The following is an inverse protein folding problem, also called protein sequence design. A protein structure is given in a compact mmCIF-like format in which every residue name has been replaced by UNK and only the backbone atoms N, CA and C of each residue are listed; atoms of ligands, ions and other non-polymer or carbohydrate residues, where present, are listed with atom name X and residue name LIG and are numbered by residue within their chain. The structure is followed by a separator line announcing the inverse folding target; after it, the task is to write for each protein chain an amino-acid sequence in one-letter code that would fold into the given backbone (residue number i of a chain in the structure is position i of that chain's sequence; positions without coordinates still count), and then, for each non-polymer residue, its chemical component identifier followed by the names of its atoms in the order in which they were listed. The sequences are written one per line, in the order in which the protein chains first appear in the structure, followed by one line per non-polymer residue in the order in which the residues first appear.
data_IF_131542530239
#
_entry.id   IF_131542530239
#
_cell.length_a   1.000
_cell.length_b   1.000
_cell.length_c   1.000
_cell.angle_alpha   90.00
_cell.angle_beta   90.00
_cell.angle_gamma   90.00
#
_symmetry.space_group_name_H-M   'P 1'
#
loop_
_entity.id
_entity.type
_entity.pdbx_description
1 polymer ?
#
# COMPACT_ATOMS: atom_id res chain seq x y z
N UNK A 1 -30.37 -27.80 -10.79
CA UNK A 1 -29.84 -28.11 -9.12
C UNK A 1 -28.77 -28.17 -8.92
N UNK A 2 -27.49 -28.40 -9.91
CA UNK A 2 -26.25 -28.57 -9.90
C UNK A 2 -25.44 -27.02 -9.67
N UNK A 3 -26.02 -26.26 -10.20
CA UNK A 3 -25.33 -24.82 -10.46
C UNK A 3 -25.03 -24.17 -8.92
N UNK A 4 -26.36 -24.36 -8.12
CA UNK A 4 -26.19 -23.79 -6.91
C UNK A 4 -24.82 -24.16 -5.96
N UNK A 5 -24.58 -25.41 -5.88
CA UNK A 5 -23.52 -25.68 -5.09
C UNK A 5 -21.88 -25.18 -5.88
N UNK A 6 -22.18 -25.56 -7.09
CA UNK A 6 -20.76 -25.09 -7.79
C UNK A 6 -20.64 -23.94 -7.71
N UNK A 7 -21.55 -22.73 -7.62
CA UNK A 7 -21.50 -21.04 -7.58
C UNK A 7 -21.10 -21.10 -5.74
N UNK A 8 -21.74 -21.43 -5.01
CA UNK A 8 -21.45 -21.80 -3.46
C UNK A 8 -19.70 -22.11 -3.48
N UNK A 9 -19.45 -23.43 -3.91
CA UNK A 9 -17.93 -23.72 -3.75
C UNK A 9 -16.91 -22.90 -4.57
N UNK A 10 -17.27 -22.10 -5.74
CA UNK A 10 -16.34 -21.29 -6.51
C UNK A 10 -16.47 -20.01 -5.54
N UNK A 11 -16.83 -19.92 -5.11
CA UNK A 11 -17.22 -17.81 -3.93
C UNK A 11 -16.32 -18.73 -2.69
N UNK A 12 -16.62 -20.19 -1.97
CA UNK A 12 -15.67 -20.35 -1.36
C UNK A 12 -14.08 -20.77 -1.55
N UNK A 13 -13.59 -21.19 -2.67
CA UNK A 13 -12.35 -21.45 -3.06
C UNK A 13 -12.04 -20.02 -3.57
N UNK A 14 -12.63 -19.08 -3.96
CA UNK A 14 -12.23 -17.60 -4.44
C UNK A 14 -12.49 -16.77 -2.68
N UNK A 15 -12.69 -16.75 -2.19
CA UNK A 15 -12.83 -16.53 -0.69
C UNK A 15 -11.40 -16.91 -0.21
N UNK A 16 -10.92 -18.09 -0.02
CA UNK A 16 -9.64 -18.50 0.21
C UNK A 16 -9.11 -17.93 -0.46
N UNK A 17 -8.69 -18.07 -1.42
CA UNK A 17 -7.33 -17.45 -2.29
C UNK A 17 -7.58 -15.80 -2.16
N UNK A 18 -8.44 -15.09 -2.17
CA UNK A 18 -8.27 -14.00 -1.73
C UNK A 18 -7.42 -13.49 -0.10
N UNK A 19 -8.47 -14.39 0.20
CA UNK A 19 -7.64 -14.42 1.92
C UNK A 19 -6.29 -14.80 2.05
N UNK A 20 -5.56 -15.79 1.40
CA UNK A 20 -4.66 -15.96 1.23
C UNK A 20 -3.26 -15.41 0.44
N UNK A 21 -3.71 -14.63 -0.46
CA UNK A 21 -3.61 -13.18 -1.18
C UNK A 21 -3.26 -12.34 -0.61
N UNK A 22 -4.04 -11.68 0.19
CA UNK A 22 -4.15 -10.87 1.22
C UNK A 22 -2.92 -11.01 2.68
N UNK A 23 -2.77 -12.56 2.73
CA UNK A 23 -1.63 -13.13 3.62
C UNK A 23 -0.68 -12.57 3.14
N UNK A 24 -0.72 -12.93 2.37
CA UNK A 24 1.17 -12.63 1.17
C UNK A 24 1.65 -11.26 1.38
N UNK A 25 0.85 -10.44 1.04
CA UNK A 25 0.78 -9.01 0.94
C UNK A 25 1.33 -7.74 2.60
N UNK A 26 1.95 -8.86 3.28
CA UNK A 26 2.34 -8.42 4.40
C UNK A 26 3.41 -9.15 5.41
N UNK A 27 4.50 -8.48 5.80
CA UNK A 27 5.02 -8.73 6.71
C UNK A 27 5.31 -8.43 8.26
N UNK A 28 6.00 -9.16 8.72
CA UNK A 28 5.82 -8.60 10.16
C UNK A 28 7.37 -7.86 10.45
N UNK A 29 7.61 -6.73 11.58
CA UNK A 29 8.26 -6.65 12.19
C UNK A 29 8.78 -5.93 13.50
N UNK A 30 9.53 -5.67 13.82
CA UNK A 30 9.49 -5.09 15.36
C UNK A 30 9.50 -3.17 15.27
N UNK A 31 8.80 -2.57 15.95
CA UNK A 31 8.89 -0.89 15.92
C UNK A 31 10.06 -0.58 15.86
N UNK A 32 11.13 -1.29 16.67
CA UNK A 32 12.40 -0.89 17.13
C UNK A 32 13.29 -0.91 15.49
N UNK A 33 13.10 -1.66 14.53
CA UNK A 33 13.84 -2.24 13.59
C UNK A 33 13.06 -1.09 12.22
N UNK A 34 12.10 -0.46 12.16
CA UNK A 34 12.10 0.73 11.19
C UNK A 34 12.41 1.82 11.45
N UNK A 35 12.87 2.58 10.43
CA UNK A 35 13.41 3.75 10.35
C UNK A 35 12.26 4.81 9.39
N UNK A 36 12.83 5.99 9.42
CA UNK A 36 12.33 7.16 8.04
C UNK A 36 12.42 6.53 6.75
N UNK A 37 11.14 6.75 6.21
CA UNK A 37 10.97 6.16 5.12
C UNK A 37 10.61 4.20 4.88
N UNK A 38 10.80 4.02 5.88
CA UNK A 38 10.28 2.51 6.04
C UNK A 38 8.27 2.38 5.84
N UNK A 39 7.89 1.72 5.69
CA UNK A 39 6.65 1.60 5.65
C UNK A 39 5.74 0.97 6.69
N UNK A 40 4.86 0.93 7.38
CA UNK A 40 3.92 0.36 8.20
C UNK A 40 2.51 0.44 7.69
N UNK A 41 2.06 -0.35 8.52
CA UNK A 41 0.56 -0.57 8.02
C UNK A 41 0.05 -0.07 9.85
N UNK A 42 -0.79 1.54 9.84
CA UNK A 42 -1.42 1.80 10.42
C UNK A 42 -3.18 1.56 10.79
N UNK A 43 -3.77 1.00 11.48
CA UNK A 43 -5.46 1.11 11.47
C UNK A 43 -5.85 0.57 10.13
N UNK A 44 -5.22 -0.65 9.48
CA UNK A 44 -5.25 -1.11 7.98
C UNK A 44 -4.79 -0.47 6.88
N UNK A 45 -4.49 1.16 7.53
CA UNK A 45 -3.96 1.46 6.10
C UNK A 45 -2.06 1.71 6.05
N UNK A 46 -1.65 1.17 4.58
CA UNK A 46 -0.31 1.52 4.43
C UNK A 46 -0.04 2.76 4.61
N UNK A 47 1.03 3.12 5.52
CA UNK A 47 2.35 4.16 5.72
C UNK A 47 3.29 4.13 5.98
N UNK A 48 3.68 5.71 5.33
CA UNK A 48 5.19 5.87 4.86
C UNK A 48 5.47 6.69 6.17
N UNK A 49 6.63 5.87 6.95
CA UNK A 49 7.35 6.69 8.19
C UNK A 49 8.42 7.74 7.41
N UNK A 50 7.34 9.41 7.90
CA UNK A 50 8.46 10.19 7.83
C UNK A 50 9.44 10.43 8.83
N UNK A 51 8.35 10.28 10.06
CA UNK A 51 9.73 10.62 11.36
C UNK A 51 9.46 9.89 12.42
N UNK A 52 10.68 8.95 13.29
CA UNK A 52 10.31 8.14 14.14
C UNK A 52 11.55 8.20 15.54
N UNK A 53 10.87 8.77 16.27
CA UNK A 53 11.72 9.24 17.66
C UNK A 53 11.56 8.05 18.82
N UNK A 54 12.86 7.34 19.33
CA UNK A 54 12.75 6.28 20.09
C UNK A 54 13.47 6.84 21.23
N UNK A 55 12.70 6.88 22.45
CA UNK A 55 12.77 7.77 24.07
C UNK A 55 12.80 6.37 24.82
N UNK A 56 14.13 6.48 25.37
CA UNK A 56 14.03 5.64 26.92
C UNK A 56 13.35 6.31 28.06
N UNK A 57 11.90 5.79 28.77
CA UNK A 57 11.93 6.14 29.64
C UNK A 57 12.18 5.29 31.12
N UNK A 58 13.32 5.87 31.68
CA UNK A 58 14.09 6.01 33.01
C UNK A 58 14.65 4.81 32.93
N UNK A 59 15.27 4.32 34.42
CA UNK A 59 16.43 3.14 33.90
C UNK A 59 16.17 2.04 34.46
N UNK A 60 14.67 1.49 34.45
CA UNK A 60 13.72 0.35 34.26
C UNK A 60 12.78 0.49 33.16
N UNK A 61 12.46 1.38 32.67
CA UNK A 61 11.64 1.26 31.44
C UNK A 61 11.39 1.04 30.19
N UNK A 62 10.84 0.10 29.28
CA UNK A 62 10.99 -0.10 28.06
C UNK A 62 11.07 0.76 26.87
N UNK A 63 11.58 1.07 26.47
CA UNK A 63 12.11 2.58 25.46
C UNK A 63 11.11 1.94 24.41
N UNK A 64 9.67 3.76 24.29
CA UNK A 64 8.58 3.84 23.36
C UNK A 64 9.21 4.47 22.34
N UNK A 65 8.76 4.20 21.21
CA UNK A 65 8.86 5.06 20.19
C UNK A 65 7.53 5.51 19.36
N UNK A 66 8.15 7.06 19.31
CA UNK A 66 6.68 7.75 18.47
C UNK A 66 7.19 8.18 16.88
N UNK A 67 6.10 7.57 16.45
CA UNK A 67 6.02 7.29 15.06
C UNK A 67 5.19 8.32 14.10
N UNK A 68 5.47 9.12 13.24
CA UNK A 68 4.70 9.96 12.05
C UNK A 68 5.17 9.34 10.70
N UNK A 69 3.94 8.74 10.39
CA UNK A 69 3.67 8.41 9.20
C UNK A 69 2.69 9.15 8.37
N UNK A 70 2.56 9.37 6.48
CA UNK A 70 1.30 9.08 5.70
C UNK A 70 1.38 8.17 4.95
N UNK A 71 -0.15 8.32 5.55
CA UNK A 71 -1.23 7.26 4.51
C UNK A 71 -0.23 7.15 2.99
N UNK A 72 -0.38 6.20 2.21
CA UNK A 72 -0.03 5.96 0.65
C UNK A 72 -1.02 6.37 0.08
N UNK A 73 -2.74 6.47 0.29
CA UNK A 73 -3.63 6.15 -0.27
C UNK A 73 -3.88 7.44 -0.07
N UNK A 74 -4.21 8.07 1.42
CA UNK A 74 -5.27 9.58 1.50
C UNK A 74 -4.39 10.26 2.09
N UNK A 75 -2.86 10.41 1.73
CA UNK A 75 -2.04 11.23 2.35
C UNK A 75 -2.06 11.92 3.52
N UNK A 76 -2.71 11.18 4.63
CA UNK A 76 -3.20 11.71 5.92
C UNK A 76 -2.18 11.21 6.82
N UNK A 77 -2.19 12.27 7.89
CA UNK A 77 -1.04 12.20 9.00
C UNK A 77 -1.03 11.63 9.92
N UNK A 78 -0.70 10.01 10.18
CA UNK A 78 -1.07 9.11 11.48
C UNK A 78 -0.17 9.39 12.16
N UNK A 79 -0.39 8.91 13.12
CA UNK A 79 0.68 8.88 14.72
C UNK A 79 0.49 7.53 15.33
N UNK A 80 1.53 6.75 15.60
CA UNK A 80 1.40 5.99 16.82
C UNK A 80 2.57 5.93 17.66
N UNK A 81 2.13 5.51 19.40
CA UNK A 81 2.74 5.54 20.10
C UNK A 81 3.29 4.32 20.05
N UNK A 82 4.38 3.07 21.05
CA UNK A 82 4.34 2.23 21.23
C UNK A 82 5.82 1.37 21.90
N UNK A 83 5.55 0.19 22.48
CA UNK A 83 6.85 0.32 22.64
C UNK A 83 8.01 -0.48 21.57
N UNK A 84 9.51 -0.38 21.65
CA UNK A 84 9.89 -0.59 20.24
C UNK A 84 9.86 -1.53 20.23
N UNK A 85 9.84 -2.85 21.14
CA UNK A 85 10.12 -4.05 20.62
C UNK A 85 8.60 -4.59 20.41
N UNK A 86 7.46 -3.77 20.07
CA UNK A 86 5.85 -4.25 19.56
C UNK A 86 6.38 -4.41 18.65
N UNK A 87 5.55 -6.10 17.91
CA UNK A 87 5.83 -6.50 16.32
C UNK A 87 4.54 -5.29 16.12
N UNK A 88 4.85 -5.40 14.05
CA UNK A 88 4.01 -4.38 13.59
C UNK A 88 4.16 -4.61 12.22
N UNK A 89 2.67 -4.73 11.62
CA UNK A 89 2.55 -5.16 10.05
C UNK A 89 3.32 -4.36 9.54
N UNK A 90 4.15 -4.52 8.26
CA UNK A 90 4.38 -3.93 7.49
C UNK A 90 4.19 -4.57 5.46
N UNK A 91 3.47 -3.67 5.13
CA UNK A 91 2.78 -3.88 3.70
C UNK A 91 4.10 -4.47 2.76
N UNK A 92 4.24 -5.34 1.76
CA UNK A 92 5.04 -5.77 0.88
C UNK A 92 4.39 -4.84 -0.16
N UNK A 93 5.80 -3.89 -0.72
CA UNK A 93 5.53 -2.90 -1.55
C UNK A 93 5.74 -3.19 -3.06
N UNK A 94 5.10 -3.80 -4.05
CA UNK A 94 5.46 -3.97 -5.54
C UNK A 94 5.41 -2.68 -6.15
N UNK A 95 7.06 -2.48 -7.06
CA UNK A 95 6.71 -1.32 -7.58
C UNK A 95 7.25 -1.71 -9.00
N UNK A 96 6.18 -0.88 -10.02
CA UNK A 96 6.02 -1.40 -11.35
C UNK A 96 5.85 -0.38 -12.21
N UNK A 97 6.38 -0.70 -13.48
CA UNK A 97 6.14 0.70 -14.47
C UNK A 97 5.18 -0.16 -15.59
N UNK A 98 3.96 1.22 -15.82
CA UNK A 98 3.04 1.24 -16.60
C UNK A 98 3.58 2.27 -17.56
N UNK A 99 2.04 2.01 -18.78
CA UNK A 99 1.51 3.30 -19.34
C UNK A 99 0.64 3.77 -19.27
N UNK A 100 0.16 4.50 -19.16
CA UNK A 100 -1.07 5.59 -19.40
C UNK A 100 -1.84 5.44 -20.56
N UNK A 101 -2.71 4.88 -21.12
CA UNK A 101 -3.53 4.37 -22.34
C UNK A 101 -4.64 5.51 -22.55
N UNK A 102 -5.26 5.51 -21.04
CA UNK A 102 -6.15 6.65 -21.90
C UNK A 102 -7.42 7.14 -20.68
N UNK A 103 -7.40 8.91 -20.58
CA UNK A 103 -7.33 9.04 -19.50
C UNK A 103 -9.20 9.50 -19.41
N UNK A 104 -9.68 8.94 -18.16
CA UNK A 104 -11.12 8.60 -17.92
C UNK A 104 -11.65 9.77 -17.07
N UNK A 105 -10.94 10.93 -16.61
CA UNK A 105 -11.30 11.76 -15.92
C UNK A 105 -11.20 11.77 -14.24
N UNK A 106 -11.51 10.90 -13.15
CA UNK A 106 -10.88 10.58 -12.07
C UNK A 106 -10.26 8.85 -11.88
N UNK A 107 -9.75 8.54 -13.26
CA UNK A 107 -9.36 7.43 -13.44
C UNK A 107 -8.39 7.40 -14.59
N UNK A 108 -7.46 6.76 -14.81
CA UNK A 108 -6.63 6.22 -15.48
C UNK A 108 -6.42 5.37 -15.94
N UNK A 109 -6.54 4.93 -17.46
CA UNK A 109 -6.27 3.07 -17.74
C UNK A 109 -4.90 3.25 -17.72
N UNK A 110 -4.18 2.17 -17.55
CA UNK A 110 -2.37 1.83 -17.38
C UNK A 110 -2.52 0.94 -17.60
N UNK A 111 -1.43 0.18 -18.80
CA UNK A 111 -0.70 -1.06 -19.40
C UNK A 111 0.19 -1.02 -18.49
N UNK A 112 0.30 -2.51 -17.72
CA UNK A 112 1.82 -2.69 -17.58
C UNK A 112 2.71 -3.40 -18.21
N UNK A 113 3.94 -2.77 -18.06
CA UNK A 113 4.78 -2.55 -19.25
C UNK A 113 5.69 -4.38 -19.40
N UNK A 114 5.62 -5.17 -17.94
CA UNK A 114 5.78 -6.45 -18.16
C UNK A 114 5.19 -7.68 -18.14
N UNK A 115 3.64 -7.02 -17.91
CA UNK A 115 2.59 -8.39 -18.22
C UNK A 115 1.75 -8.00 -19.40
N UNK A 116 1.83 -6.72 -19.85
CA UNK A 116 0.97 -6.23 -20.45
C UNK A 116 -0.44 -5.92 -19.86
N UNK A 117 -0.38 -6.59 -18.97
CA UNK A 117 -2.23 -6.11 -18.48
C UNK A 117 -2.70 -4.94 -18.29
N UNK A 118 -3.81 -4.58 -18.91
CA UNK A 118 -4.55 -2.84 -18.48
C UNK A 118 -5.31 -2.93 -17.42
N UNK A 119 -5.56 -2.03 -16.87
CA UNK A 119 -5.95 -1.96 -15.30
C UNK A 119 -6.36 -0.50 -15.27
N UNK A 120 -7.46 -0.30 -14.47
CA UNK A 120 -7.79 1.25 -13.75
C UNK A 120 -7.52 1.92 -12.63
N UNK A 121 -6.42 2.80 -12.71
CA UNK A 121 -6.18 3.47 -11.56
C UNK A 121 -6.87 4.74 -10.93
N UNK A 122 -7.08 5.50 -9.89
CA UNK A 122 -7.35 6.27 -9.27
C UNK A 122 -6.33 7.25 -9.51
N UNK A 123 -6.86 8.62 -9.94
CA UNK A 123 -5.72 9.60 -10.34
C UNK A 123 -5.13 10.02 -8.60
N UNK A 124 -3.95 10.10 -8.75
CA UNK A 124 -3.34 10.98 -7.40
C UNK A 124 -4.24 12.22 -7.09
N UNK A 125 -4.08 12.46 -5.89
CA UNK A 125 -4.44 13.69 -5.04
C UNK A 125 -4.07 14.77 -5.15
N UNK A 126 -2.53 15.03 -5.96
CA UNK A 126 -1.61 15.66 -6.41
C UNK A 126 -1.80 15.80 -8.12
N UNK A 127 -2.44 17.27 -7.93
CA UNK A 127 -2.72 18.14 -9.21
C UNK A 127 -1.87 18.49 -9.98
N UNK A 128 -0.39 18.26 -9.73
CA UNK A 128 0.32 18.74 -10.64
C UNK A 128 0.52 17.06 -11.48
N UNK A 129 0.57 15.90 -10.33
CA UNK A 129 0.76 14.68 -10.74
C UNK A 129 0.14 14.10 -12.04
N UNK A 130 -1.48 14.35 -11.68
CA UNK A 130 -2.40 14.31 -12.38
C UNK A 130 -2.56 15.00 -13.57
N UNK A 131 -2.04 15.73 -13.67
CA UNK A 131 -2.14 17.07 -14.84
C UNK A 131 -1.22 16.42 -15.76
N UNK A 132 -0.23 15.39 -15.50
CA UNK A 132 0.91 15.05 -16.40
C UNK A 132 1.02 13.96 -16.71
N UNK A 133 -0.43 13.06 -16.36
CA UNK A 133 -1.42 11.61 -16.72
C UNK A 133 -1.69 11.66 -18.33
N UNK A 134 -1.26 11.90 -19.26
CA UNK A 134 -1.33 11.65 -20.60
C UNK A 134 -1.38 10.80 -21.47
N UNK A 135 -2.27 10.21 -22.30
CA UNK A 135 -1.87 9.02 -22.71
C UNK A 135 -0.43 9.02 -23.68
N UNK A 136 -0.06 8.04 -23.20
CA UNK A 136 1.31 7.68 -24.08
C UNK A 136 1.98 7.68 -22.95
N UNK A 137 2.47 8.46 -21.89
CA UNK A 137 3.06 8.47 -20.75
C UNK A 137 3.49 7.66 -19.45
N UNK A 138 4.40 7.20 -19.57
CA UNK A 138 5.18 6.39 -18.73
C UNK A 138 5.06 6.64 -17.00
N UNK A 139 4.16 5.84 -16.24
CA UNK A 139 4.17 6.08 -14.96
C UNK A 139 4.84 4.97 -13.99
N UNK A 140 5.59 5.28 -12.96
CA UNK A 140 5.55 3.99 -12.12
C UNK A 140 4.48 3.92 -10.88
N UNK A 141 3.93 2.92 -11.11
CA UNK A 141 2.72 2.55 -9.84
C UNK A 141 3.39 1.54 -8.88
N UNK A 142 2.93 1.62 -7.96
CA UNK A 142 2.86 0.88 -6.71
C UNK A 142 1.87 0.01 -6.26
N UNK A 143 2.32 -1.12 -6.02
CA UNK A 143 0.81 -2.58 -5.93
C UNK A 143 1.03 -2.41 -3.98
N UNK A 144 0.17 -2.12 -3.33
CA UNK A 144 0.13 -2.57 -1.72
C UNK A 144 -1.02 -2.68 -1.27
N UNK A 145 -1.09 -3.69 -0.73
CA UNK A 145 -2.37 -4.87 0.14
C UNK A 145 -3.40 -4.59 -1.20
N UNK A 146 -2.92 -4.81 -2.76
CA UNK A 146 -3.93 -5.69 -3.88
C UNK A 146 -4.48 -3.99 -4.03
N UNK A 147 -4.42 -3.08 -3.54
CA UNK A 147 -4.42 -1.70 -4.03
C UNK A 147 -3.12 -0.75 -5.03
N UNK A 148 -3.73 -0.72 -6.27
CA UNK A 148 -2.65 0.19 -6.95
C UNK A 148 -2.91 1.28 -6.57
N UNK A 149 -1.52 2.66 -7.17
CA UNK A 149 -1.43 4.32 -6.95
C UNK A 149 -0.38 4.35 -8.32
N UNK A 150 -0.34 4.93 -8.52
CA UNK A 150 0.74 6.13 -9.02
C UNK A 150 1.29 6.90 -8.22
N UNK A 151 2.97 6.90 -8.23
CA UNK A 151 3.81 7.63 -7.47
C UNK A 151 4.43 8.58 -7.78
N UNK A 152 4.70 8.43 -9.24
CA UNK A 152 5.52 9.66 -10.58
C UNK A 152 5.38 9.12 -12.06
N UNK A 153 5.37 10.40 -12.79
CA UNK A 153 5.76 10.36 -14.12
C UNK A 153 6.90 9.58 -14.48
N UNK A 154 7.69 8.87 -15.62
CA UNK A 154 9.00 8.77 -15.94
C UNK A 154 9.22 9.83 -17.09
#
# INVERSE_FOLDING_TARGET
MGFDLLFKVLNIVFGIVYAWWVCMSKTYATLGELRTGSFIIIDGEPCRIVEITKAKTGKHGSAKAHVVAVSLFTGSKKTLIAPVDQRVEVPIVDKRVGQVIADMGNMVQVMDLETYETFEIEKPSDPELAGKLKPGVEVEYWEVLGRRIIMRTR
#
